data_IF_711764282143
#
_entry.id   IF_711764282143
#
_cell.length_a   1.000
_cell.length_b   1.000
_cell.length_c   1.000
_cell.angle_alpha   90.00
_cell.angle_beta   90.00
_cell.angle_gamma   90.00
#
_symmetry.space_group_name_H-M   'P 1'
#
loop_
_entity.id
_entity.type
_entity.pdbx_description
1 polymer ?
#
# COMPACT_ATOMS: atom_id res chain seq x y z
N UNK A 1 0.78 -8.95 -2.79
CA UNK A 1 0.99 -7.63 -3.07
C UNK A 1 1.28 -6.52 -2.09
N UNK A 2 -0.25 -6.09 -1.68
CA UNK A 2 0.20 -5.21 -0.48
C UNK A 2 0.63 -5.74 0.67
N UNK A 3 0.57 -6.79 1.20
CA UNK A 3 0.90 -7.38 2.09
C UNK A 3 3.06 -7.10 1.92
N UNK A 4 3.72 -6.99 0.89
CA UNK A 4 4.93 -6.56 1.16
C UNK A 4 5.52 -5.23 1.01
N UNK A 5 4.46 -4.28 0.66
CA UNK A 5 4.45 -2.90 0.76
C UNK A 5 4.27 -2.27 2.43
N UNK A 6 2.75 -3.29 3.05
CA UNK A 6 2.13 -3.49 4.32
C UNK A 6 3.73 -3.38 5.21
N UNK A 7 4.19 -4.81 5.15
CA UNK A 7 5.50 -4.91 6.28
C UNK A 7 6.59 -4.02 5.61
N UNK A 8 7.25 -3.22 4.38
CA UNK A 8 8.01 -2.42 4.58
C UNK A 8 7.59 -0.44 4.96
N UNK A 9 5.72 -0.69 5.16
CA UNK A 9 5.37 0.50 5.89
C UNK A 9 5.39 0.83 7.72
N UNK A 10 5.25 -0.74 7.84
CA UNK A 10 5.11 -1.59 9.13
C UNK A 10 6.56 -0.98 9.90
N UNK A 11 7.14 -1.61 9.23
CA UNK A 11 8.75 -1.41 10.04
C UNK A 11 9.46 -0.54 9.76
N UNK A 12 9.24 0.72 8.99
CA UNK A 12 9.33 2.06 9.00
C UNK A 12 8.57 3.10 9.62
N UNK A 13 7.59 2.52 10.12
CA UNK A 13 6.76 3.38 10.97
C UNK A 13 6.83 2.31 12.48
N UNK A 14 7.89 1.58 12.89
CA UNK A 14 7.95 1.24 13.92
C UNK A 14 9.55 1.36 14.10
N UNK A 15 10.13 1.85 12.99
CA UNK A 15 11.68 2.51 13.10
C UNK A 15 11.44 3.38 13.55
N UNK A 16 12.42 4.52 13.86
CA UNK A 16 12.62 5.59 14.17
C UNK A 16 13.33 6.61 13.00
N UNK A 17 12.27 7.42 12.56
CA UNK A 17 12.23 8.60 11.61
C UNK A 17 12.55 9.87 12.81
N UNK A 18 13.49 10.32 11.67
CA UNK A 18 14.24 11.65 12.24
C UNK A 18 13.29 12.74 11.51
N UNK A 19 12.66 12.68 10.61
CA UNK A 19 11.47 13.64 10.00
C UNK A 19 10.45 13.16 9.63
N UNK A 20 9.45 14.54 10.85
CA UNK A 20 8.11 14.35 10.65
C UNK A 20 7.26 14.53 9.56
N UNK A 21 7.66 14.83 8.59
CA UNK A 21 6.92 14.60 6.76
C UNK A 21 6.53 13.09 6.72
N UNK A 22 7.88 11.85 7.05
CA UNK A 22 8.15 10.73 6.05
C UNK A 22 7.47 10.30 7.62
N UNK A 23 7.05 10.56 8.45
CA UNK A 23 6.38 9.85 9.51
C UNK A 23 5.05 9.68 9.45
N UNK A 24 4.43 11.19 9.30
CA UNK A 24 3.35 11.13 8.45
C UNK A 24 3.28 10.91 7.33
N UNK A 25 3.75 10.59 6.10
CA UNK A 25 3.82 9.90 5.36
C UNK A 25 3.74 8.17 5.37
N UNK A 26 5.07 8.00 5.86
CA UNK A 26 4.68 6.58 6.02
C UNK A 26 3.06 5.88 6.82
N UNK A 27 2.75 6.57 7.87
CA UNK A 27 1.85 6.26 8.19
C UNK A 27 0.36 6.46 7.44
N UNK A 28 0.13 7.44 6.95
CA UNK A 28 -0.70 7.73 5.71
C UNK A 28 -1.34 6.75 4.81
N UNK A 29 0.41 6.20 4.15
CA UNK A 29 0.63 5.55 3.13
C UNK A 29 0.03 3.63 3.65
N UNK A 30 0.41 3.82 5.08
CA UNK A 30 -0.05 2.15 5.83
C UNK A 30 -1.51 1.86 5.91
N UNK A 31 -1.83 3.00 6.43
CA UNK A 31 -3.43 3.18 6.71
C UNK A 31 -4.07 3.16 4.74
N UNK A 32 -3.63 3.50 3.63
CA UNK A 32 -4.21 3.39 3.00
C UNK A 32 -4.08 2.39 2.14
N UNK A 33 -2.84 1.41 2.58
CA UNK A 33 -2.40 0.42 1.94
C UNK A 33 -3.13 -0.88 1.97
N UNK A 34 -3.77 -0.45 3.59
CA UNK A 34 -4.79 -1.41 4.48
C UNK A 34 -6.10 -0.96 4.28
N UNK A 35 -6.37 -0.10 3.60
CA UNK A 35 -7.94 0.41 2.39
C UNK A 35 -7.84 -0.59 1.46
N UNK A 36 -6.84 -0.21 0.97
CA UNK A 36 -6.77 -0.96 -0.59
C UNK A 36 -6.97 -2.58 -0.08
N UNK A 37 -6.42 -3.32 0.43
CA UNK A 37 -6.29 -5.02 0.80
C UNK A 37 -7.85 -5.01 0.88
N UNK A 38 -8.85 -4.37 1.74
CA UNK A 38 -9.99 -4.66 2.10
C UNK A 38 -10.65 -4.33 0.51
N UNK A 39 -10.44 -3.38 -0.02
CA UNK A 39 -11.67 -3.17 -1.31
C UNK A 39 -11.27 -4.04 -2.39
N UNK A 40 -9.74 -5.04 -2.30
CA UNK A 40 -8.90 -5.79 -2.68
C UNK A 40 -9.68 -7.10 -2.76
N UNK A 41 -10.05 -7.76 -1.54
CA UNK A 41 -10.81 -8.52 -0.57
C UNK A 41 -12.38 -8.44 -1.19
N UNK A 42 -12.63 -7.29 -0.99
CA UNK A 42 -14.55 -7.42 -1.81
C UNK A 42 -14.49 -7.34 -3.25
N UNK A 43 -13.65 -6.97 -4.08
CA UNK A 43 -13.49 -7.59 -5.17
C UNK A 43 -13.49 -8.56 -5.80
N UNK A 44 -12.92 -9.49 -5.12
CA UNK A 44 -12.32 -10.87 -4.88
C UNK A 44 -13.50 -11.64 -4.87
N UNK A 45 -13.70 -11.64 -3.30
CA UNK A 45 -15.60 -11.89 -3.58
C UNK A 45 -16.56 -11.91 -3.98
N UNK A 46 -16.82 -10.54 -4.85
CA UNK A 46 -17.93 -10.46 -5.32
C UNK A 46 -17.74 -10.72 -7.22
N UNK A 47 -16.55 -10.99 -7.56
CA UNK A 47 -15.95 -11.88 -9.16
C UNK A 47 -16.38 -13.44 -8.85
N UNK A 48 -15.74 -13.75 -7.45
CA UNK A 48 -15.92 -15.43 -6.81
C UNK A 48 -17.45 -15.91 -6.74
N UNK A 49 -18.36 -14.88 -6.59
CA UNK A 49 -19.84 -15.18 -5.92
C UNK A 49 -20.09 -15.82 -4.27
N UNK A 50 -20.41 -15.00 -3.86
CA UNK A 50 -20.61 -15.21 -1.87
C UNK A 50 -21.03 -16.75 -2.00
N UNK A 51 -19.53 -17.23 -1.76
CA UNK A 51 -19.18 -18.51 -1.49
C UNK A 51 -18.28 -19.27 -1.33
N UNK A 52 -17.10 -18.47 -1.69
CA UNK A 52 -15.65 -19.10 -1.09
C UNK A 52 -15.47 -18.07 -0.05
N UNK A 53 -15.34 -18.59 1.11
CA UNK A 53 -14.69 -18.28 2.10
C UNK A 53 -13.17 -18.17 2.25
N UNK A 54 -12.46 -17.69 1.52
CA UNK A 54 -10.68 -17.36 1.66
C UNK A 54 -10.64 -16.78 2.77
N UNK A 55 -9.62 -16.96 3.40
CA UNK A 55 -8.92 -16.91 4.99
C UNK A 55 -8.56 -15.18 5.00
N UNK A 56 -9.22 -14.31 3.76
CA UNK A 56 -9.10 -12.85 3.85
C UNK A 56 -9.92 -11.41 4.15
N UNK A 57 -10.69 -12.33 5.19
CA UNK A 57 -11.89 -11.33 5.47
C UNK A 57 -11.31 -10.26 6.66
N UNK A 58 -10.54 -9.50 6.22
CA UNK A 58 -9.91 -8.08 7.11
C UNK A 58 -10.88 -7.37 7.24
N UNK A 59 -11.48 -6.96 8.40
CA UNK A 59 -12.25 -5.98 8.89
C UNK A 59 -11.05 -4.55 9.27
N UNK A 60 -11.81 -3.42 8.91
CA UNK A 60 -11.01 -2.00 9.47
C UNK A 60 -11.01 -2.07 11.17
N UNK A 61 -11.86 -2.91 11.70
CA UNK A 61 -11.30 -3.22 13.08
C UNK A 61 -9.81 -4.21 13.64
N UNK A 62 -9.80 -4.92 12.35
CA UNK A 62 -8.37 -5.92 12.49
C UNK A 62 -7.09 -4.90 11.71
N UNK A 63 -7.60 -3.94 11.66
CA UNK A 63 -6.26 -2.82 11.71
C UNK A 63 -5.86 -2.19 12.54
N UNK A 64 -4.62 -2.81 13.40
CA UNK A 64 -3.93 -2.78 14.71
C UNK A 64 -3.69 -0.76 14.66
N UNK A 65 -4.02 -0.28 15.72
CA UNK A 65 -3.84 0.92 15.46
C UNK A 65 -2.38 1.28 15.41
N UNK A 66 -1.85 2.58 14.47
CA UNK A 66 -1.01 2.26 14.17
C UNK A 66 -0.32 3.12 15.24
N UNK A 67 1.12 3.10 15.55
CA UNK A 67 1.72 2.83 16.82
C UNK A 67 2.49 4.85 16.21
N UNK A 68 2.22 5.31 17.20
CA UNK A 68 3.24 6.61 16.88
C UNK A 68 3.90 6.74 16.63
N UNK A 69 5.08 6.93 16.14
CA UNK A 69 6.72 7.07 15.64
C UNK A 69 7.35 6.94 17.01
N UNK A 70 8.31 6.26 16.84
CA UNK A 70 9.56 6.38 18.01
C UNK A 70 10.47 6.46 17.75
N UNK A 71 11.47 7.55 18.70
CA UNK A 71 12.36 8.23 17.72
C UNK A 71 13.71 7.61 18.16
N UNK A 72 15.35 8.01 17.34
CA UNK A 72 16.42 7.53 17.18
C UNK A 72 16.79 5.88 16.30
N UNK A 73 17.33 6.08 14.96
CA UNK A 73 17.83 5.29 13.85
C UNK A 73 19.07 5.67 13.43
N UNK A 74 19.74 5.11 12.72
CA UNK A 74 20.75 5.22 11.83
C UNK A 74 20.57 5.96 10.44
N UNK A 75 20.87 6.68 9.76
CA UNK A 75 20.20 7.45 8.49
C UNK A 75 20.67 6.24 6.70
N UNK A 76 21.81 5.69 7.42
CA UNK A 76 22.33 4.93 6.27
C UNK A 76 20.55 3.33 5.91
N UNK A 77 20.52 3.51 7.31
CA UNK A 77 19.34 2.19 6.88
C UNK A 77 18.05 2.47 7.05
N UNK A 78 17.71 3.98 6.77
CA UNK A 78 16.45 4.50 6.19
C UNK A 78 16.56 5.15 4.87
N UNK A 79 17.97 5.35 4.13
CA UNK A 79 17.78 5.13 2.06
C UNK A 79 17.16 3.64 1.89
N UNK A 80 17.92 3.02 2.17
CA UNK A 80 18.05 1.49 1.69
C UNK A 80 16.68 1.13 1.99
N UNK A 81 15.69 1.11 3.23
CA UNK A 81 14.50 1.12 3.48
C UNK A 81 13.53 1.62 2.27
N UNK A 82 13.94 3.02 2.15
CA UNK A 82 13.05 3.86 1.16
C UNK A 82 13.14 3.27 -0.42
N UNK A 83 14.53 2.85 -0.77
CA UNK A 83 14.28 2.63 -1.74
C UNK A 83 13.98 1.10 -1.83
N UNK A 84 13.77 0.81 -1.37
CA UNK A 84 13.04 -0.74 -1.52
C UNK A 84 11.52 -0.55 -1.33
N UNK A 85 11.06 0.20 -0.27
CA UNK A 85 9.77 1.03 -0.66
C UNK A 85 9.11 0.98 -2.05
N UNK A 86 10.31 2.24 -2.73
CA UNK A 86 10.28 2.76 -3.68
C UNK A 86 9.33 1.54 -5.02
N UNK A 87 10.89 0.30 -5.04
CA UNK A 87 10.70 -0.11 -5.74
C UNK A 87 9.20 -1.57 -5.66
N UNK A 88 9.29 -1.63 -4.41
CA UNK A 88 7.46 -2.55 -4.20
C UNK A 88 6.77 -1.79 -4.65
N UNK A 89 6.88 -0.66 -4.87
CA UNK A 89 5.31 0.40 -4.99
C UNK A 89 5.44 0.38 -6.49
N UNK A 90 6.44 0.60 -7.39
CA UNK A 90 6.37 0.73 -8.23
C UNK A 90 6.18 -0.65 -9.29
N UNK A 91 6.22 -1.79 -8.31
CA UNK A 91 5.58 -2.85 -9.05
C UNK A 91 4.45 -3.12 -8.89
N UNK A 92 3.74 -2.56 -7.46
CA UNK A 92 2.25 -2.49 -7.57
C UNK A 92 1.79 -1.37 -8.25
N UNK A 93 2.00 -0.63 -9.00
CA UNK A 93 1.90 0.52 -9.97
C UNK A 93 1.76 -0.56 -11.08
N UNK A 94 2.78 -1.37 -11.73
CA UNK A 94 2.71 -2.15 -12.70
C UNK A 94 1.33 -3.12 -12.75
N UNK A 95 1.51 -3.55 -11.83
CA UNK A 95 0.48 -4.52 -11.86
C UNK A 95 -1.05 -4.20 -11.30
N UNK A 96 -1.02 -3.14 -10.83
CA UNK A 96 -2.42 -2.93 -10.73
C UNK A 96 -3.02 -1.96 -12.09
N UNK A 97 -2.12 -1.68 -13.16
CA UNK A 97 -2.25 -1.39 -14.37
C UNK A 97 -2.83 -2.46 -14.97
N UNK A 98 -1.99 -3.73 -15.17
CA UNK A 98 -2.65 -4.95 -15.58
C UNK A 98 -4.04 -5.05 -15.03
N UNK A 99 -4.53 -5.33 -13.49
CA UNK A 99 -5.82 -5.24 -13.06
C UNK A 99 -6.59 -4.38 -13.46
N UNK A 100 -7.08 -2.82 -13.86
CA UNK A 100 -7.24 -2.42 -14.37
C UNK A 100 -8.03 -2.91 -16.01
N UNK A 101 -6.56 -2.95 -16.90
CA UNK A 101 -7.05 -3.45 -17.67
C UNK A 101 -7.92 -5.12 -17.91
N UNK A 102 -7.43 -6.23 -17.18
CA UNK A 102 -8.00 -6.94 -16.66
C UNK A 102 -10.09 -7.14 -16.76
N UNK A 103 -9.81 -5.91 -15.35
CA UNK A 103 -11.21 -5.21 -14.84
C UNK A 103 -12.17 -5.11 -16.20
N UNK A 104 -11.20 -4.04 -16.66
CA UNK A 104 -12.10 -3.25 -17.57
C UNK A 104 -12.55 -4.78 -19.01
N UNK A 105 -11.67 -5.57 -19.38
CA UNK A 105 -11.80 -6.63 -20.44
C UNK A 105 -13.11 -7.38 -20.01
N UNK A 106 -13.18 -7.91 -19.00
CA UNK A 106 -14.17 -9.11 -18.00
C UNK A 106 -15.50 -8.21 -17.95
N UNK A 107 -15.73 -6.60 -18.49
CA UNK A 107 -16.96 -6.07 -17.58
C UNK A 107 -16.77 -5.89 -16.21
N UNK A 108 -16.24 -6.09 -15.30
CA UNK A 108 -15.85 -5.64 -13.84
C UNK A 108 -15.72 -3.94 -13.70
N UNK A 109 -16.46 -3.24 -14.12
CA UNK A 109 -16.49 -1.78 -13.82
C UNK A 109 -16.00 -1.30 -12.31
N UNK A 110 -16.93 -2.28 -11.50
CA UNK A 110 -16.71 -1.42 -10.27
C UNK A 110 -14.80 -1.98 -9.41
N UNK A 111 -14.80 -3.09 -9.88
CA UNK A 111 -13.35 -3.79 -9.59
C UNK A 111 -12.10 -2.58 -10.42
N UNK A 112 -12.37 -2.18 -12.00
CA UNK A 112 -11.77 -1.50 -12.34
C UNK A 112 -11.93 -0.14 -11.78
N UNK A 113 -12.87 0.70 -10.95
CA UNK A 113 -12.94 1.75 -10.44
C UNK A 113 -11.72 1.80 -9.06
N UNK A 114 -11.93 0.64 -8.51
CA UNK A 114 -11.02 0.08 -7.22
C UNK A 114 -9.51 0.50 -7.47
N UNK A 115 -9.86 -0.01 -8.86
CA UNK A 115 -8.35 -0.43 -9.27
C UNK A 115 -7.63 0.71 -9.20
N UNK A 116 -8.26 2.01 -10.42
CA UNK A 116 -8.16 2.99 -11.07
C UNK A 116 -7.39 3.53 -9.64
N UNK A 117 -8.67 3.57 -8.51
CA UNK A 117 -8.65 4.43 -7.36
C UNK A 117 -6.64 4.21 -6.56
N UNK A 118 -6.48 2.78 -6.48
CA UNK A 118 -5.67 2.34 -5.71
C UNK A 118 -4.20 2.68 -6.47
N UNK A 119 -4.29 2.89 -8.05
CA UNK A 119 -3.17 2.64 -8.67
C UNK A 119 -2.76 4.54 -8.64
N UNK A 120 -3.82 5.61 -8.46
CA UNK A 120 -3.27 6.62 -8.46
C UNK A 120 -2.95 7.38 -6.71
N UNK A 121 -3.43 6.66 -5.89
CA UNK A 121 -2.73 6.56 -4.88
C UNK A 121 -1.03 6.19 -4.66
N UNK A 122 -0.97 5.19 -5.15
CA UNK A 122 0.43 4.68 -5.16
C UNK A 122 1.44 5.60 -6.00
N UNK A 123 0.69 5.82 -7.34
CA UNK A 123 1.48 6.35 -8.20
C UNK A 123 1.57 8.08 -7.37
N UNK A 124 0.90 8.42 -6.58
CA UNK A 124 1.34 9.74 -5.72
C UNK A 124 2.54 9.35 -4.51
N UNK A 125 2.19 8.08 -3.77
CA UNK A 125 3.37 7.88 -2.91
C UNK A 125 5.09 7.07 -3.58
N UNK A 126 4.81 6.54 -5.08
CA UNK A 126 5.91 6.76 -5.77
C UNK A 126 6.99 7.82 -5.73
N UNK A 127 5.82 8.99 -6.49
CA UNK A 127 6.35 10.43 -6.70
C UNK A 127 6.99 10.99 -5.57
N UNK A 128 6.78 10.77 -4.74
CA UNK A 128 7.06 11.17 -3.26
C UNK A 128 8.50 10.62 -2.55
N UNK A 129 8.25 9.68 -3.11
CA UNK A 129 9.73 8.57 -2.66
C UNK A 129 10.71 8.86 -3.44
N UNK A 130 10.53 9.11 -4.81
CA UNK A 130 11.38 9.49 -5.48
C UNK A 130 11.93 11.14 -5.27
N UNK A 131 11.46 11.69 -5.43
CA UNK A 131 11.96 13.10 -4.76
C UNK A 131 12.33 13.24 -3.69
N UNK A 132 12.01 12.19 -2.97
CA UNK A 132 12.98 12.20 -1.71
C UNK A 132 14.25 11.65 -1.74
N UNK A 133 14.51 10.31 -2.36
CA UNK A 133 15.57 10.04 -2.64
C UNK A 133 16.81 10.28 -3.10
N UNK A 134 16.14 11.52 -4.34
CA UNK A 134 16.54 12.27 -5.00
C UNK A 134 17.48 13.28 -4.55
N UNK A 135 17.06 13.70 -3.10
CA UNK A 135 17.98 14.75 -2.23
C UNK A 135 19.05 14.01 -1.15
#
# INVERSE_FOLDING_TARGET
>A
MEFDAERLLRKLNTGPVHDTELASHIATSLRETLEHRMQMASCIERINGAGNEDDTQMSMEDIPAIPEARLGRPPESERADLERLYDEITREIATQTSLVALAEAGGFFETRLICDAVLSQKSIAAAWLRDRLDR
#
